data_IF_169840193064
#
_entry.id   IF_169840193064
#
_cell.length_a   1.000
_cell.length_b   1.000
_cell.length_c   1.000
_cell.angle_alpha   90.00
_cell.angle_beta   90.00
_cell.angle_gamma   90.00
#
_symmetry.space_group_name_H-M   'P 1'
#
loop_
_entity.id
_entity.type
_entity.pdbx_description
1 polymer ?
#
# COMPACT_ATOMS: atom_id res chain seq x y z
N UNK A 1 -3.89 -6.42 2.47
CA UNK A 1 -2.48 -6.41 1.99
C UNK A 1 -2.34 -5.52 1.16
N UNK A 2 -1.49 -4.40 1.22
CA UNK A 2 -1.41 -3.89 -0.16
C UNK A 2 -0.38 -4.10 -1.01
N UNK A 3 -0.73 -3.08 -2.65
CA UNK A 3 -0.06 -4.15 -3.75
C UNK A 3 0.32 -2.57 -4.68
N UNK A 4 0.95 -3.35 -5.27
CA UNK A 4 1.86 -1.66 -6.55
C UNK A 4 1.65 -2.50 -7.72
N UNK A 5 1.94 -1.86 -8.83
CA UNK A 5 2.58 -2.02 -10.07
C UNK A 5 3.67 -2.29 -10.07
N UNK A 6 4.03 -3.30 -10.83
CA UNK A 6 5.73 -3.22 -11.45
C UNK A 6 6.14 -1.99 -12.38
N UNK A 7 5.46 -1.50 -12.67
CA UNK A 7 6.16 -0.16 -13.02
C UNK A 7 6.28 1.52 -11.77
N UNK A 8 5.47 1.34 -10.58
CA UNK A 8 6.00 1.21 -9.35
C UNK A 8 7.05 0.81 -8.89
N UNK A 9 7.19 -0.62 -8.52
CA UNK A 9 7.97 -1.37 -7.52
C UNK A 9 9.48 -0.67 -8.48
N UNK A 10 9.61 -0.71 -9.91
CA UNK A 10 10.95 -0.50 -10.54
C UNK A 10 11.03 1.45 -10.30
N UNK A 11 9.97 2.32 -9.97
CA UNK A 11 10.45 3.46 -10.14
C UNK A 11 10.99 3.35 -8.27
N UNK A 12 10.88 2.40 -7.56
CA UNK A 12 10.94 2.53 -6.17
C UNK A 12 12.24 1.70 -6.05
N UNK A 13 12.56 0.70 -6.90
CA UNK A 13 14.02 -0.41 -6.83
C UNK A 13 15.39 1.10 -7.43
N UNK A 14 14.59 1.62 -8.03
CA UNK A 14 15.87 2.07 -8.76
C UNK A 14 16.75 3.71 -7.35
N UNK A 15 15.98 3.24 -6.31
CA UNK A 15 16.40 4.12 -5.15
C UNK A 15 16.83 2.77 -4.20
N UNK A 16 17.66 1.82 -4.37
CA UNK A 16 18.34 0.83 -3.75
C UNK A 16 17.21 -0.11 -2.63
N UNK A 17 16.37 -0.35 -2.92
CA UNK A 17 15.20 -1.24 -2.60
C UNK A 17 15.30 -2.58 -2.55
N UNK A 18 15.00 -3.55 -1.50
CA UNK A 18 14.84 -4.72 -1.52
C UNK A 18 13.31 -5.53 -1.64
N UNK A 19 13.02 -5.38 -2.90
CA UNK A 19 12.30 -6.50 -3.66
C UNK A 19 12.37 -8.11 -3.81
N UNK A 20 12.72 -8.62 -2.53
CA UNK A 20 12.68 -10.23 -2.98
C UNK A 20 11.83 -10.80 -4.39
N UNK A 21 12.85 -10.99 -4.76
CA UNK A 21 12.19 -12.52 -6.11
C UNK A 21 11.25 -13.89 -5.52
N UNK A 22 11.23 -13.23 -4.24
CA UNK A 22 10.58 -14.79 -3.51
C UNK A 22 9.19 -14.90 -3.87
N UNK A 23 8.90 -15.29 -4.44
CA UNK A 23 7.37 -15.66 -4.85
C UNK A 23 6.10 -15.80 -4.07
N UNK A 24 5.41 -15.13 -3.77
CA UNK A 24 4.36 -15.85 -3.20
C UNK A 24 3.18 -15.62 -4.32
N UNK A 25 1.86 -16.65 -3.23
CA UNK A 25 0.77 -16.59 -4.04
C UNK A 25 -0.64 -15.64 -3.49
N UNK A 26 -0.80 -14.39 -3.86
CA UNK A 26 -1.95 -14.01 -3.74
C UNK A 26 -3.36 -14.42 -4.14
N UNK A 27 -4.18 -14.50 -2.98
CA UNK A 27 -5.65 -15.42 -3.56
C UNK A 27 -6.54 -13.65 -3.81
N UNK A 28 -6.81 -14.18 -5.47
CA UNK A 28 -7.75 -13.35 -5.99
C UNK A 28 -8.91 -13.74 -6.30
N UNK A 29 -10.12 -13.03 -6.93
CA UNK A 29 -11.35 -13.47 -7.06
C UNK A 29 -11.19 -14.87 -7.76
N UNK A 30 -10.16 -14.80 -8.85
CA UNK A 30 -10.25 -15.97 -10.23
C UNK A 30 -9.21 -17.08 -9.61
N UNK A 31 -8.63 -16.75 -8.27
CA UNK A 31 -7.89 -18.46 -7.77
C UNK A 31 -6.62 -17.53 -7.20
N UNK A 32 -5.20 -18.46 -6.99
CA UNK A 32 -3.70 -17.64 -6.96
C UNK A 32 -2.81 -17.17 -8.11
N UNK A 33 -2.64 -15.93 -7.95
CA UNK A 33 -1.73 -15.29 -8.65
C UNK A 33 -0.24 -15.23 -7.92
N UNK A 34 0.74 -15.79 -8.89
CA UNK A 34 2.13 -15.14 -8.60
C UNK A 34 2.16 -13.89 -8.28
N UNK A 35 2.77 -13.29 -7.23
CA UNK A 35 3.05 -12.22 -6.69
C UNK A 35 4.49 -12.21 -6.22
N UNK A 36 5.58 -10.68 -6.78
CA UNK A 36 6.53 -10.30 -5.64
C UNK A 36 6.30 -9.77 -4.83
N UNK A 37 7.09 -10.07 -3.46
CA UNK A 37 7.13 -9.53 -2.01
C UNK A 37 8.16 -8.68 -2.46
N UNK A 38 7.67 -7.43 -0.93
CA UNK A 38 8.76 -6.58 -0.61
C UNK A 38 8.32 -5.47 0.03
N UNK A 39 9.13 -4.34 0.14
CA UNK A 39 9.53 -3.73 1.57
C UNK A 39 9.10 -1.93 0.76
N UNK A 40 8.22 -1.33 1.44
CA UNK A 40 7.72 0.11 2.08
C UNK A 40 8.49 0.63 2.44
N UNK A 41 9.68 1.49 2.04
CA UNK A 41 10.06 2.27 2.73
C UNK A 41 9.65 3.65 3.89
N UNK A 42 8.71 4.13 3.29
CA UNK A 42 7.57 4.43 3.52
C UNK A 42 6.45 5.11 2.81
N UNK A 43 5.02 5.22 3.15
CA UNK A 43 4.10 5.40 2.50
C UNK A 43 3.75 6.54 3.75
N UNK A 44 3.27 8.01 2.58
CA UNK A 44 2.92 9.02 3.19
C UNK A 44 1.50 9.47 2.35
N UNK A 45 0.55 9.66 3.45
CA UNK A 45 -0.67 10.64 2.38
C UNK A 45 -0.49 11.72 3.14
N UNK A 46 -0.73 12.96 3.62
CA UNK A 46 -0.99 14.05 3.84
C UNK A 46 -0.23 13.73 5.48
N UNK A 47 -0.71 13.69 6.60
CA UNK A 47 -0.51 13.15 7.98
C UNK A 47 -0.52 12.14 8.06
N UNK A 48 -0.99 11.14 7.59
CA UNK A 48 -0.55 9.70 7.48
C UNK A 48 0.52 9.20 7.28
N UNK A 49 1.00 8.58 7.80
CA UNK A 49 2.67 8.01 7.71
C UNK A 49 2.64 6.21 8.04
N UNK A 50 3.44 5.49 7.01
CA UNK A 50 3.72 4.12 7.70
C UNK A 50 4.85 4.07 7.16
N UNK A 51 6.01 3.71 7.81
CA UNK A 51 7.06 2.91 7.32
C UNK A 51 7.42 1.27 7.09
N UNK A 52 8.50 0.87 6.59
CA UNK A 52 8.79 -0.58 6.36
C UNK A 52 7.52 -1.37 6.16
N UNK A 53 6.67 -0.99 4.86
CA UNK A 53 4.90 -1.23 4.95
C UNK A 53 5.64 -2.46 4.03
N UNK A 54 5.04 -3.86 4.20
CA UNK A 54 4.77 -4.84 3.53
C UNK A 54 3.64 -4.45 2.14
N UNK A 55 4.70 -5.23 0.67
CA UNK A 55 3.57 -4.65 -0.42
C UNK A 55 3.78 -5.66 -1.29
N UNK A 56 2.63 -6.47 -2.32
CA UNK A 56 2.77 -7.36 -3.68
C UNK A 56 3.12 -6.21 -4.49
N UNK A 57 3.63 -7.27 -5.45
CA UNK A 57 3.98 -6.69 -6.72
C UNK A 57 3.20 -7.12 -7.45
N UNK A 58 2.16 -7.06 -7.92
CA UNK A 58 1.45 -7.82 -9.26
C UNK A 58 1.00 -6.67 -10.81
N UNK A 59 0.19 -7.51 -11.59
CA UNK A 59 -0.14 -6.67 -12.59
C UNK A 59 -1.41 -5.82 -12.14
N UNK A 60 -1.77 -4.66 -12.06
CA UNK A 60 -2.93 -4.14 -12.12
C UNK A 60 -4.03 -3.48 -13.24
N UNK A 61 -3.40 -4.23 -14.71
CA UNK A 61 -3.88 -3.81 -16.17
C UNK A 61 -4.87 -4.23 -16.31
N UNK A 62 -5.49 -5.15 -15.17
CA UNK A 62 -6.74 -5.90 -15.17
C UNK A 62 -7.92 -4.49 -14.65
N UNK A 63 -7.95 -4.15 -13.33
CA UNK A 63 -8.12 -3.42 -12.56
C UNK A 63 -8.15 -1.97 -13.23
N UNK A 64 -6.89 -1.59 -13.63
CA UNK A 64 -7.33 -0.05 -14.13
C UNK A 64 -8.17 -0.20 -15.65
N UNK A 65 -8.34 -1.43 -16.50
CA UNK A 65 -9.30 -1.38 -17.60
C UNK A 65 -10.55 -1.19 -17.18
N UNK A 66 -11.14 -1.98 -15.86
CA UNK A 66 -12.08 -2.12 -15.26
C UNK A 66 -12.50 -0.24 -14.52
N UNK A 67 -12.18 0.25 -14.19
CA UNK A 67 -12.11 1.58 -13.49
C UNK A 67 -11.94 2.46 -14.89
N UNK A 68 -11.36 2.12 -15.58
CA UNK A 68 -11.15 3.42 -16.85
C UNK A 68 -10.41 4.49 -16.48
N UNK A 69 -9.31 4.31 -15.22
CA UNK A 69 -8.31 5.41 -14.89
C UNK A 69 -6.88 4.55 -14.34
N UNK A 70 -6.04 5.00 -14.75
CA UNK A 70 -4.78 5.35 -14.31
C UNK A 70 -5.01 4.65 -12.39
N UNK A 71 -4.48 3.06 -12.26
CA UNK A 71 -4.14 3.02 -10.76
C UNK A 71 -2.92 2.30 -10.87
N UNK A 72 -2.41 2.76 -9.78
CA UNK A 72 -0.52 2.77 -9.78
C UNK A 72 -0.45 2.07 -8.73
N UNK A 73 -1.45 1.70 -7.47
CA UNK A 73 -1.46 0.88 -6.47
C UNK A 73 -2.75 0.67 -5.85
N UNK A 74 -3.14 -0.57 -4.85
CA UNK A 74 -3.84 -0.49 -4.10
C UNK A 74 -3.46 -0.04 -2.39
N UNK A 75 -3.94 0.46 -1.38
CA UNK A 75 -3.47 0.10 -0.39
C UNK A 75 -4.50 -0.25 0.78
N UNK A 76 -3.56 -1.36 1.05
CA UNK A 76 -4.97 -2.37 1.87
C UNK A 76 -4.76 -2.42 3.00
N UNK A 77 -5.32 -3.16 3.94
CA UNK A 77 -5.48 -3.18 5.58
C UNK A 77 -4.27 -3.10 6.11
N UNK A 78 -3.21 -3.51 5.77
CA UNK A 78 -1.82 -3.77 6.40
C UNK A 78 -1.56 -2.50 6.48
N UNK A 79 -1.68 -1.31 5.47
CA UNK A 79 -1.35 0.14 5.95
C UNK A 79 -2.58 1.11 7.01
N UNK A 80 -3.30 0.30 7.19
CA UNK A 80 -4.25 1.11 8.20
C UNK A 80 -5.04 0.10 9.48
N UNK A 81 -4.07 -0.89 9.48
CA UNK A 81 -4.21 -1.54 10.76
C UNK A 81 -3.96 -0.93 11.95
N UNK A 82 -3.13 -0.08 12.22
CA UNK A 82 -2.54 0.89 13.67
C UNK A 82 -3.09 2.27 13.44
N UNK A 83 -4.07 2.70 12.99
CA UNK A 83 -4.98 3.44 12.80
C UNK A 83 -6.58 3.38 12.38
N UNK A 84 -7.70 4.35 13.15
CA UNK A 84 -8.63 4.58 13.09
C UNK A 84 -8.75 5.29 11.19
N UNK A 85 -9.17 4.47 10.44
CA UNK A 85 -9.69 5.25 9.36
C UNK A 85 -11.05 5.52 9.13
N UNK A 86 -11.68 6.39 9.02
CA UNK A 86 -12.71 6.75 8.37
C UNK A 86 -13.18 7.14 6.74
N UNK A 87 -14.07 6.40 6.07
CA UNK A 87 -13.97 7.01 4.80
C UNK A 87 -16.00 7.53 4.98
N UNK A 88 -15.33 8.60 4.65
CA UNK A 88 -16.99 9.53 4.13
C UNK A 88 -17.40 9.66 3.02
N UNK A 89 -17.98 8.79 2.45
CA UNK A 89 -18.37 8.49 1.37
C UNK A 89 -19.03 9.81 0.74
N UNK A 90 -20.29 10.14 1.11
CA UNK A 90 -21.06 11.43 0.90
C UNK A 90 -19.93 12.53 0.33
N UNK A 91 -19.13 13.00 1.29
CA UNK A 91 -18.19 14.22 0.95
C UNK A 91 -16.83 13.57 0.67
N UNK A 92 -16.81 12.61 0.26
CA UNK A 92 -15.40 12.09 -0.55
C UNK A 92 -14.07 12.34 0.55
N UNK A 93 -14.19 11.97 1.58
CA UNK A 93 -13.09 12.09 2.66
C UNK A 93 -12.41 10.92 3.01
N UNK A 94 -11.21 11.16 3.44
CA UNK A 94 -10.53 9.76 4.29
C UNK A 94 -10.07 10.61 5.81
N UNK A 95 -10.90 10.14 6.67
CA UNK A 95 -10.13 10.90 8.26
C UNK A 95 -8.77 9.56 8.91
N UNK A 96 -7.93 9.71 9.30
CA UNK A 96 -6.68 8.97 9.83
C UNK A 96 -6.77 9.82 10.97
N UNK A 97 -7.19 8.42 12.49
CA UNK A 97 -7.26 9.28 13.75
C UNK A 97 -6.21 8.17 14.29
N UNK A 98 -5.82 9.10 15.39
CA UNK A 98 -4.61 7.99 16.11
C UNK A 98 -6.03 7.56 16.82
N UNK A 99 -5.34 5.98 16.99
CA UNK A 99 -6.09 5.51 18.26
C UNK A 99 -5.17 6.17 19.43
N UNK A 100 -6.30 6.67 20.84
CA UNK A 100 -5.43 7.51 22.09
C UNK A 100 -4.85 6.12 22.57
N UNK A 101 -3.50 6.19 22.91
CA UNK A 101 -2.37 5.72 23.99
C UNK A 101 -1.63 4.35 23.02
N UNK A 102 -2.78 4.31 21.59
CA UNK A 102 -1.71 3.51 20.72
C UNK A 102 -0.39 3.31 20.19
N UNK A 103 0.34 2.80 19.65
CA UNK A 103 1.57 3.28 18.76
C UNK A 103 1.43 3.73 17.67
N UNK A 104 2.05 5.04 17.68
CA UNK A 104 1.46 6.39 16.54
C UNK A 104 1.55 5.19 15.21
N UNK A 105 0.30 5.74 14.73
CA UNK A 105 0.63 6.18 13.35
C UNK A 105 1.87 6.58 12.97
N UNK A 106 3.19 6.10 12.04
CA UNK A 106 4.77 6.76 12.86
C UNK A 106 4.72 7.91 12.18
N UNK A 107 4.54 9.07 13.08
CA UNK A 107 5.27 10.24 12.98
C UNK A 107 6.74 10.41 12.39
N UNK A 108 6.89 10.67 11.32
CA UNK A 108 8.20 10.79 11.31
C UNK A 108 9.41 11.85 12.15
N UNK A 109 10.00 11.61 12.88
CA UNK A 109 11.03 11.96 13.72
C UNK A 109 11.77 13.15 12.58
N UNK A 110 11.27 14.31 12.51
CA UNK A 110 12.12 15.13 12.07
C UNK A 110 13.53 15.51 13.09
N UNK A 111 14.80 15.10 12.89
CA UNK A 111 15.83 15.34 13.55
C UNK A 111 16.42 16.54 12.43
#
# INVERSE_FOLDING_TARGET
MTVVSPRVAKRLGGQGRRFSTGGGAAVAATGQVPVAIGTVASLRVDSFHVNDLAVAVMSLRRVRKAAKTRIDGIVGFNAFRDCRLTIDYPKGRLVFERDGDGPSCHQASTS
#
